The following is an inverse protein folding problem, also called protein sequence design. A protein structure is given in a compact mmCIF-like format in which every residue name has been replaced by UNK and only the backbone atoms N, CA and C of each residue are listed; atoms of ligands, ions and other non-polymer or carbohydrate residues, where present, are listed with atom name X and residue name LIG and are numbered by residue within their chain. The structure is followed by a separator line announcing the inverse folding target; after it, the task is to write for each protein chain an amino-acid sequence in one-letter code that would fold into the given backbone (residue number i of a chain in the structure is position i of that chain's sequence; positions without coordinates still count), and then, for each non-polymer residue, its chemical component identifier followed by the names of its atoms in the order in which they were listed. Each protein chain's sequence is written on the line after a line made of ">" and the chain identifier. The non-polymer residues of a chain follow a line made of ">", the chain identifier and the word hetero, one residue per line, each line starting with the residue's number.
data_IF_070433997130
#
_entry.id   IF_070433997130
#
_cell.length_a   1.000
_cell.length_b   1.000
_cell.length_c   1.000
_cell.angle_alpha   90.00
_cell.angle_beta   90.00
_cell.angle_gamma   90.00
#
_symmetry.space_group_name_H-M   'P 1'
#
loop_
_entity.id
_entity.type
_entity.pdbx_description
1 polymer ?
#
# COMPACT_ATOMS: atom_id res chain seq x y z
N UNK A 1 71.75 44.86 24.48
CA UNK A 1 71.40 43.39 24.48
C UNK A 1 70.00 43.04 23.72
N UNK A 2 69.56 42.51 22.54
CA UNK A 2 68.56 42.91 21.78
C UNK A 2 67.43 41.67 22.27
N UNK A 3 66.36 41.42 22.53
CA UNK A 3 65.72 40.37 22.77
C UNK A 3 64.87 40.08 21.80
N UNK A 4 64.93 38.37 21.18
CA UNK A 4 64.09 37.80 20.26
C UNK A 4 62.97 38.48 20.00
N UNK A 5 62.06 38.45 18.68
CA UNK A 5 61.40 38.71 18.29
C UNK A 5 60.69 36.93 18.46
N UNK A 6 58.80 37.70 18.92
CA UNK A 6 57.90 36.36 19.17
C UNK A 6 57.23 35.73 17.66
N UNK A 7 57.65 34.40 17.15
CA UNK A 7 57.31 33.86 15.96
C UNK A 7 55.23 34.10 16.26
N UNK A 8 54.72 34.07 14.86
CA UNK A 8 53.78 34.31 14.52
C UNK A 8 52.27 33.30 14.70
N UNK A 9 51.99 33.17 15.67
CA UNK A 9 50.62 32.29 15.88
C UNK A 9 49.89 31.45 14.81
N UNK A 10 50.10 30.30 14.67
CA UNK A 10 49.21 29.60 13.42
C UNK A 10 47.77 29.51 13.56
N UNK A 11 47.08 30.64 12.51
CA UNK A 11 45.63 30.71 12.61
C UNK A 11 44.98 29.39 12.40
N UNK A 12 44.21 29.19 13.51
CA UNK A 12 43.34 27.87 13.09
C UNK A 12 42.49 28.39 12.65
N UNK A 13 41.52 27.35 10.93
CA UNK A 13 40.73 27.83 10.79
C UNK A 13 39.37 27.94 11.66
N UNK A 14 38.57 28.62 11.97
CA UNK A 14 36.69 28.14 12.58
C UNK A 14 36.42 26.86 11.73
N UNK A 15 35.54 26.06 12.55
CA UNK A 15 34.80 24.70 12.58
C UNK A 15 34.02 25.00 11.72
N UNK A 16 33.73 25.22 10.61
CA UNK A 16 32.28 24.98 9.50
C UNK A 16 31.33 24.06 10.53
N UNK A 17 30.61 24.44 10.45
CA UNK A 17 28.98 23.69 11.10
C UNK A 17 28.75 23.24 10.07
N UNK A 18 28.48 21.53 9.83
CA UNK A 18 27.65 20.38 8.57
C UNK A 18 26.48 21.64 8.95
N UNK A 19 25.55 21.65 7.81
CA UNK A 19 24.67 21.45 7.19
C UNK A 19 24.02 20.53 7.37
N UNK A 20 22.31 20.68 7.86
CA UNK A 20 21.87 19.26 8.14
C UNK A 20 21.59 18.48 6.91
N UNK A 21 22.48 17.05 6.82
CA UNK A 21 22.36 15.71 5.71
C UNK A 21 20.94 15.47 5.61
N UNK A 22 20.26 15.78 4.31
CA UNK A 22 19.13 15.70 3.80
C UNK A 22 19.41 14.01 4.42
N UNK A 23 18.41 13.50 5.10
CA UNK A 23 18.16 11.99 5.66
C UNK A 23 17.91 11.25 4.07
N UNK A 24 18.59 10.78 3.48
CA UNK A 24 18.21 9.99 2.12
C UNK A 24 17.32 8.62 2.79
N UNK A 25 16.38 8.82 2.38
CA UNK A 25 15.52 7.71 2.62
C UNK A 25 15.85 6.56 3.11
N UNK A 26 16.30 5.68 3.83
CA UNK A 26 16.81 4.51 4.59
C UNK A 26 16.56 3.60 3.37
N UNK A 27 17.33 2.58 2.62
CA UNK A 27 16.69 1.45 1.86
C UNK A 27 15.46 0.60 2.55
N UNK A 28 15.09 0.53 2.33
CA UNK A 28 13.60 -0.81 2.94
C UNK A 28 14.44 -1.74 3.47
N UNK A 29 14.37 -2.57 4.89
CA UNK A 29 14.67 -3.72 5.30
C UNK A 29 14.43 -4.93 4.27
N UNK A 30 15.40 -5.22 3.09
CA UNK A 30 14.64 -6.16 2.82
C UNK A 30 15.11 -7.57 4.06
N UNK A 31 14.11 -8.67 3.24
CA UNK A 31 13.86 -9.63 4.69
C UNK A 31 13.97 -9.58 5.92
N UNK A 32 12.25 -9.74 6.78
CA UNK A 32 11.73 -10.74 7.34
C UNK A 32 10.70 -11.41 6.94
N UNK A 33 10.50 -12.59 7.46
CA UNK A 33 9.26 -14.01 7.07
C UNK A 33 8.47 -13.02 7.40
N UNK A 34 6.89 -13.46 7.36
CA UNK A 34 5.55 -13.42 7.79
C UNK A 34 4.66 -11.70 7.49
N UNK A 35 5.48 -10.59 7.04
CA UNK A 35 5.28 -9.36 7.88
C UNK A 35 4.11 -8.46 6.81
N UNK A 36 3.37 -8.53 7.96
CA UNK A 36 1.92 -7.85 7.59
C UNK A 36 2.41 -6.19 7.45
N UNK A 37 2.34 -5.86 6.87
CA UNK A 37 2.32 -3.89 6.86
C UNK A 37 1.44 -3.00 6.44
N UNK A 38 1.77 -1.55 6.74
CA UNK A 38 0.77 -0.60 5.94
C UNK A 38 1.76 0.09 4.80
N UNK A 39 0.88 0.23 3.72
CA UNK A 39 1.88 1.15 2.63
C UNK A 39 0.98 2.46 2.49
N UNK A 40 1.10 3.11 2.86
CA UNK A 40 0.47 4.76 2.90
C UNK A 40 0.35 5.22 0.67
N UNK A 41 -1.20 5.20 0.90
CA UNK A 41 -1.70 5.17 -0.33
C UNK A 41 -1.66 6.54 -0.22
N UNK A 42 -1.90 7.54 0.45
CA UNK A 42 -2.46 8.69 0.04
C UNK A 42 -2.49 9.37 1.70
N UNK A 43 -2.08 10.54 1.36
CA UNK A 43 -2.05 11.46 2.36
C UNK A 43 -2.73 12.93 2.28
N UNK A 44 -3.27 13.66 2.82
CA UNK A 44 -3.94 14.84 2.85
C UNK A 44 -3.80 15.60 3.77
N UNK A 45 -3.67 16.90 4.17
CA UNK A 45 -3.67 18.13 4.72
C UNK A 45 -5.25 18.93 4.48
N UNK A 46 -6.21 19.05 5.17
CA UNK A 46 -7.06 19.95 5.15
C UNK A 46 -6.59 21.43 5.29
N UNK A 47 -7.47 22.13 5.21
CA UNK A 47 -7.32 24.00 5.77
C UNK A 47 -6.87 24.52 7.05
N UNK A 48 -7.10 23.87 7.90
CA UNK A 48 -6.59 23.74 9.42
C UNK A 48 -5.92 23.31 9.82
N UNK A 49 -5.07 22.28 9.09
CA UNK A 49 -3.78 21.57 8.91
C UNK A 49 -3.64 20.52 9.76
N UNK A 50 -5.31 19.65 9.85
CA UNK A 50 -5.56 18.23 9.81
C UNK A 50 -4.45 17.45 8.65
N UNK A 51 -3.40 16.62 9.27
CA UNK A 51 -3.17 15.73 8.11
C UNK A 51 -4.21 14.19 8.24
N UNK A 52 -4.59 13.71 6.72
CA UNK A 52 -5.15 12.20 6.98
C UNK A 52 -4.19 11.50 6.02
N UNK A 53 -3.87 10.42 7.10
CA UNK A 53 -2.81 9.71 6.32
C UNK A 53 -3.94 8.25 6.24
N UNK A 54 -3.91 7.96 4.73
CA UNK A 54 -4.67 6.50 4.37
C UNK A 54 -3.62 5.43 4.18
N UNK A 55 -3.72 4.43 4.65
CA UNK A 55 -2.83 3.26 4.41
C UNK A 55 -3.72 2.06 4.07
N UNK A 56 -3.20 1.58 3.03
CA UNK A 56 -3.40 0.12 2.84
C UNK A 56 -3.10 -0.83 3.61
N UNK A 57 -2.85 -2.05 4.17
CA UNK A 57 -2.62 -3.39 4.91
C UNK A 57 -2.18 -4.09 3.36
N UNK A 58 -1.18 -4.97 3.69
CA UNK A 58 -0.15 -5.28 2.87
C UNK A 58 0.11 -6.70 3.94
N UNK A 59 0.27 -8.23 3.29
CA UNK A 59 0.94 -8.65 3.52
C UNK A 59 2.14 -9.63 2.47
N UNK A 60 3.14 -9.72 2.72
CA UNK A 60 3.77 -10.13 2.00
C UNK A 60 4.16 -9.23 0.48
N UNK A 61 3.65 -8.07 0.33
CA UNK A 61 3.87 -7.35 -0.52
C UNK A 61 2.50 -7.26 -1.63
N UNK A 62 1.55 -8.37 -0.84
CA UNK A 62 -0.05 -8.29 -1.93
C UNK A 62 -0.60 -7.67 -1.05
N UNK A 63 -1.90 -6.65 -1.48
CA UNK A 63 -2.93 -5.65 -0.75
C UNK A 63 -3.64 -6.71 -0.38
N UNK A 64 -4.22 -6.15 0.97
CA UNK A 64 -5.51 -7.10 1.27
C UNK A 64 -6.93 -6.20 0.81
N UNK A 65 -7.81 -6.91 0.68
CA UNK A 65 -9.18 -6.27 -0.10
C UNK A 65 -9.98 -6.03 1.38
N UNK A 66 -10.05 -4.22 1.10
CA UNK A 66 -11.06 -3.48 2.07
C UNK A 66 -10.60 -3.68 3.39
N UNK A 67 -9.04 -3.68 3.62
CA UNK A 67 -8.38 -3.83 5.15
C UNK A 67 -7.64 -2.22 4.79
N UNK A 68 -7.95 -1.21 5.31
CA UNK A 68 -7.18 0.13 5.16
C UNK A 68 -7.56 0.77 6.47
N UNK A 69 -6.70 1.32 6.45
CA UNK A 69 -6.32 2.39 8.28
C UNK A 69 -5.90 3.95 7.82
N UNK A 70 -7.01 4.91 8.45
CA UNK A 70 -6.63 6.52 8.32
C UNK A 70 -6.20 6.51 9.49
N UNK A 71 -5.07 7.39 9.43
CA UNK A 71 -4.40 7.88 10.54
C UNK A 71 -4.59 9.33 10.63
N UNK A 72 -5.12 9.78 11.50
CA UNK A 72 -5.23 11.57 11.59
C UNK A 72 -4.69 12.38 12.83
N UNK A 73 -4.34 13.21 12.39
CA UNK A 73 -3.26 14.28 12.96
C UNK A 73 -3.74 16.07 12.80
N UNK A 74 -3.41 15.87 14.25
CA UNK A 74 -3.88 17.61 14.16
C UNK A 74 -2.65 18.21 13.82
N UNK A 75 -2.89 19.67 13.96
CA UNK A 75 -2.25 20.81 13.61
C UNK A 75 -1.00 20.58 14.27
N UNK A 76 -1.20 20.29 15.25
CA UNK A 76 0.63 20.27 16.30
C UNK A 76 1.27 19.28 15.84
N UNK A 77 0.44 18.38 14.86
CA UNK A 77 1.30 16.62 14.52
C UNK A 77 0.97 15.54 15.66
N UNK A 78 0.03 15.74 16.88
CA UNK A 78 -0.43 14.85 17.19
C UNK A 78 -1.70 14.21 16.91
N UNK A 79 -0.95 12.62 16.64
CA UNK A 79 -2.34 11.32 16.06
C UNK A 79 -3.33 11.82 17.34
N UNK A 80 -4.74 11.96 17.03
CA UNK A 80 -5.40 12.03 17.91
C UNK A 80 -6.71 11.07 17.26
N UNK A 81 -6.57 10.46 16.37
CA UNK A 81 -7.49 9.43 15.79
C UNK A 81 -6.76 8.35 15.03
N UNK A 82 -7.45 7.10 15.22
CA UNK A 82 -6.91 6.16 13.79
C UNK A 82 -8.28 5.05 13.77
N UNK A 83 -8.32 5.17 12.63
CA UNK A 83 -10.26 4.45 11.95
C UNK A 83 -9.87 3.21 11.50
N UNK A 84 -10.58 2.25 11.32
CA UNK A 84 -9.84 1.39 10.06
C UNK A 84 -9.45 0.09 11.15
N UNK A 85 -9.68 -1.08 10.74
CA UNK A 85 -9.16 -2.59 10.91
C UNK A 85 -7.70 -2.98 10.06
N UNK A 86 -6.96 -3.70 11.00
CA UNK A 86 -5.65 -4.71 10.50
C UNK A 86 -5.77 -5.62 10.97
N UNK A 87 -6.40 -6.88 9.65
CA UNK A 87 -6.69 -8.00 9.65
C UNK A 87 -4.91 -8.66 10.50
N UNK A 88 -5.24 -10.02 11.61
CA UNK A 88 -4.22 -11.00 11.79
C UNK A 88 -4.41 -11.64 9.86
N UNK A 89 -3.56 -12.81 9.46
CA UNK A 89 -3.42 -13.09 8.21
C UNK A 89 -2.40 -14.36 8.98
N UNK A 90 -2.84 -15.85 8.83
CA UNK A 90 -2.11 -17.03 9.08
C UNK A 90 -0.69 -17.19 8.15
N UNK A 91 0.16 -17.24 9.01
CA UNK A 91 1.67 -17.58 8.27
C UNK A 91 1.77 -17.94 7.00
N UNK A 92 0.67 -18.99 7.18
CA UNK A 92 0.98 -20.14 6.02
C UNK A 92 -0.13 -19.76 4.96
N UNK A 93 -0.80 -18.54 4.43
CA UNK A 93 -1.19 -18.02 3.94
C UNK A 93 -0.56 -18.19 2.66
N UNK A 94 -0.86 -18.44 1.59
CA UNK A 94 -0.65 -18.75 -0.13
C UNK A 94 -0.74 -17.10 -0.65
N UNK A 95 0.49 -17.02 -1.39
CA UNK A 95 0.31 -15.72 -1.67
C UNK A 95 1.17 -16.11 -3.43
N UNK A 96 1.52 -16.93 -4.18
CA UNK A 96 1.38 -17.38 -5.22
C UNK A 96 0.59 -17.92 -6.14
N UNK A 97 -0.68 -17.12 -7.21
CA UNK A 97 -1.12 -17.56 -8.14
C UNK A 97 -1.16 -18.70 -8.75
N UNK A 98 -2.04 -19.31 -8.65
CA UNK A 98 -2.18 -20.87 -9.71
C UNK A 98 -2.63 -20.70 -11.15
N UNK A 99 -3.69 -19.59 -10.84
CA UNK A 99 -4.17 -19.09 -12.36
C UNK A 99 -3.30 -17.72 -12.86
N UNK A 100 -3.81 -17.09 -14.13
CA UNK A 100 -3.16 -16.56 -14.62
C UNK A 100 -4.22 -15.26 -14.47
N UNK A 101 -4.14 -13.93 -14.85
CA UNK A 101 -5.17 -12.94 -14.83
C UNK A 101 -6.10 -12.79 -15.65
N UNK A 102 -5.86 -13.27 -17.37
CA UNK A 102 -6.48 -13.76 -17.88
C UNK A 102 -7.20 -14.89 -18.00
N UNK A 103 -7.15 -16.12 -17.19
CA UNK A 103 -8.04 -17.16 -16.77
C UNK A 103 -8.80 -16.67 -16.02
N UNK A 104 -8.69 -15.67 -15.09
CA UNK A 104 -9.34 -15.25 -14.28
C UNK A 104 -10.47 -14.29 -14.95
N UNK A 105 -10.16 -13.52 -15.65
CA UNK A 105 -11.05 -12.66 -16.58
C UNK A 105 -12.05 -13.06 -17.40
N UNK A 106 -11.55 -14.53 -17.95
CA UNK A 106 -12.23 -15.09 -18.54
C UNK A 106 -13.47 -15.67 -17.80
N UNK A 107 -12.82 -16.69 -16.70
CA UNK A 107 -14.11 -17.03 -15.62
C UNK A 107 -14.64 -15.53 -15.08
N UNK A 108 -14.65 -14.08 -14.78
CA UNK A 108 -15.41 -13.18 -14.31
C UNK A 108 -16.20 -12.59 -15.80
N UNK A 109 -16.12 -12.84 -16.96
CA UNK A 109 -17.07 -12.50 -18.23
C UNK A 109 -18.13 -13.58 -18.61
N UNK A 110 -17.51 -14.60 -17.95
CA UNK A 110 -18.95 -15.88 -18.08
C UNK A 110 -19.49 -15.48 -16.68
N UNK A 111 -19.31 -15.30 -16.00
CA UNK A 111 -19.90 -15.35 -14.74
C UNK A 111 -20.94 -14.02 -14.57
N UNK A 112 -20.94 -13.11 -15.26
CA UNK A 112 -21.80 -11.96 -15.29
C UNK A 112 -22.52 -11.99 -16.08
N UNK A 113 -23.91 -11.47 -16.42
CA UNK A 113 -25.25 -11.66 -16.85
C UNK A 113 -24.75 -10.79 -18.39
N UNK A 114 -25.51 -11.13 -19.05
CA UNK A 114 -25.37 -10.53 -20.83
C UNK A 114 -23.92 -10.63 -21.44
N UNK A 115 -24.02 -11.52 -22.81
CA UNK A 115 -22.87 -10.88 -23.62
C UNK A 115 -22.67 -10.14 -23.75
N UNK A 116 -22.71 -8.78 -23.13
CA UNK A 116 -22.05 -7.59 -23.36
C UNK A 116 -20.87 -7.01 -23.93
N UNK A 117 -20.13 -7.45 -23.79
CA UNK A 117 -18.56 -7.83 -24.35
C UNK A 117 -17.88 -7.16 -23.68
N UNK A 118 -17.98 -7.43 -22.23
CA UNK A 118 -17.23 -6.73 -20.77
C UNK A 118 -15.95 -6.55 -21.38
N UNK A 119 -15.22 -5.78 -21.00
CA UNK A 119 -13.96 -4.87 -21.31
C UNK A 119 -13.17 -5.01 -20.05
N UNK A 120 -12.17 -5.94 -19.80
CA UNK A 120 -11.19 -5.80 -18.47
C UNK A 120 -10.71 -4.77 -19.00
N UNK A 121 -10.40 -3.94 -17.86
CA UNK A 121 -9.75 -2.70 -17.82
C UNK A 121 -8.74 -2.55 -17.03
N UNK A 122 -8.78 -3.44 -15.59
CA UNK A 122 -7.97 -3.75 -14.69
C UNK A 122 -7.58 -4.87 -13.68
N UNK A 123 -6.70 -4.96 -13.14
CA UNK A 123 -6.03 -6.28 -12.57
C UNK A 123 -5.03 -6.28 -11.63
N UNK A 124 -5.57 -6.95 -10.29
CA UNK A 124 -4.22 -6.75 -9.55
C UNK A 124 -4.60 -8.18 -8.71
N UNK A 125 -3.54 -8.03 -8.13
CA UNK A 125 -4.03 -9.15 -7.30
C UNK A 125 -3.86 -9.25 -6.02
N UNK A 126 -4.79 -9.52 -5.20
CA UNK A 126 -5.52 -9.31 -3.60
C UNK A 126 -5.67 -10.32 -2.50
N UNK A 127 -5.36 -9.98 -1.50
CA UNK A 127 -5.54 -11.14 -0.75
C UNK A 127 -7.14 -10.78 0.05
N UNK A 128 -8.06 -11.56 0.17
CA UNK A 128 -9.23 -11.48 0.60
C UNK A 128 -9.48 -12.44 1.91
N UNK A 129 -10.14 -12.12 2.71
CA UNK A 129 -10.42 -12.45 4.10
C UNK A 129 -11.66 -12.81 3.98
N UNK A 130 -12.15 -14.02 4.02
CA UNK A 130 -13.83 -14.49 4.15
C UNK A 130 -13.46 -15.04 6.05
N UNK A 131 -14.96 -15.10 6.36
CA UNK A 131 -14.93 -15.16 7.73
C UNK A 131 -14.49 -17.05 7.64
N UNK A 132 -13.94 -17.85 6.90
CA UNK A 132 -13.66 -18.94 7.00
C UNK A 132 -11.99 -19.19 6.78
N UNK A 133 -11.48 -18.38 5.60
CA UNK A 133 -10.08 -18.37 5.13
C UNK A 133 -9.50 -16.81 4.90
N UNK A 134 -8.25 -16.75 4.59
CA UNK A 134 -7.54 -15.81 3.92
C UNK A 134 -7.31 -16.56 2.08
N UNK A 135 -7.89 -15.89 1.07
CA UNK A 135 -7.99 -16.50 -0.21
C UNK A 135 -6.69 -15.58 -0.93
N UNK A 136 -6.35 -16.03 -1.75
CA UNK A 136 -5.34 -15.28 -2.64
C UNK A 136 -6.30 -14.84 -4.28
N UNK A 137 -6.99 -13.48 -4.75
CA UNK A 137 -7.90 -13.62 -5.49
C UNK A 137 -7.16 -12.51 -6.74
N UNK A 138 -7.76 -12.86 -7.87
CA UNK A 138 -7.70 -11.33 -8.54
C UNK A 138 -9.01 -10.73 -8.74
N UNK A 139 -8.38 -9.79 -8.57
CA UNK A 139 -9.71 -8.26 -8.35
C UNK A 139 -9.72 -7.78 -9.56
N UNK A 140 -10.40 -7.91 -10.47
CA UNK A 140 -10.67 -7.04 -11.86
C UNK A 140 -11.81 -6.34 -11.99
N UNK A 141 -11.31 -5.35 -12.31
CA UNK A 141 -12.58 -4.28 -13.11
C UNK A 141 -12.55 -4.60 -14.76
N UNK A 142 -14.03 -4.54 -14.62
CA UNK A 142 -14.99 -4.67 -16.08
C UNK A 142 -15.89 -3.93 -16.03
N UNK A 143 -15.67 -3.28 -17.31
CA UNK A 143 -16.68 -2.00 -17.80
C UNK A 143 -17.50 -2.65 -18.99
N UNK A 144 -18.33 -2.29 -19.15
CA UNK A 144 -19.63 -2.54 -20.57
C UNK A 144 -20.50 -1.19 -20.87
N UNK A 145 -19.75 -0.37 -21.65
CA UNK A 145 -20.91 0.83 -21.95
C UNK A 145 -20.54 1.80 -20.62
N UNK A 146 -22.11 2.37 -19.93
CA UNK A 146 -21.79 3.15 -18.77
C UNK A 146 -21.48 2.44 -17.33
N UNK A 147 -21.60 0.72 -17.50
CA UNK A 147 -21.51 -0.36 -16.17
C UNK A 147 -19.75 -0.06 -15.76
N UNK A 148 -19.85 -0.71 -14.65
CA UNK A 148 -18.70 -1.36 -13.80
C UNK A 148 -19.14 -2.01 -12.94
N UNK A 149 -18.21 -3.23 -13.04
CA UNK A 149 -18.16 -4.23 -12.40
C UNK A 149 -16.89 -4.59 -11.50
N UNK A 150 -16.70 -4.95 -10.23
CA UNK A 150 -15.50 -5.39 -9.69
C UNK A 150 -15.68 -7.01 -9.59
N UNK A 151 -14.85 -7.99 -9.88
CA UNK A 151 -15.07 -9.04 -9.68
C UNK A 151 -13.97 -9.53 -8.80
N UNK A 152 -14.08 -10.75 -8.01
CA UNK A 152 -13.28 -11.16 -7.39
C UNK A 152 -12.95 -12.46 -8.07
N UNK A 153 -12.40 -13.09 -8.13
CA UNK A 153 -11.66 -14.82 -8.41
C UNK A 153 -10.71 -15.44 -8.06
N UNK A 154 -11.10 -16.15 -7.31
CA UNK A 154 -9.76 -17.17 -6.63
C UNK A 154 -8.83 -17.64 -7.44
N UNK A 155 -7.15 -17.05 -7.24
CA UNK A 155 -6.43 -17.32 -8.37
C UNK A 155 -5.56 -18.59 -8.04
N UNK A 156 -6.27 -19.74 -7.17
CA UNK A 156 -6.01 -21.02 -7.19
C UNK A 156 -7.47 -21.65 -8.20
N UNK A 157 -8.45 -21.92 -7.29
CA UNK A 157 -9.58 -22.66 -8.24
C UNK A 157 -10.06 -21.70 -9.12
N UNK A 158 -10.28 -20.37 -9.47
CA UNK A 158 -11.05 -20.03 -10.21
C UNK A 158 -12.49 -19.63 -10.20
N UNK A 159 -12.39 -20.06 -8.85
CA UNK A 159 -14.06 -19.53 -8.11
C UNK A 159 -14.55 -18.76 -8.54
N UNK A 160 -15.67 -18.12 -8.39
CA UNK A 160 -16.13 -16.33 -7.92
C UNK A 160 -16.47 -15.95 -6.79
N UNK A 161 -15.37 -15.78 -6.22
CA UNK A 161 -15.81 -14.95 -4.79
C UNK A 161 -16.60 -14.27 -4.64
N UNK A 162 -16.85 -13.11 -5.26
CA UNK A 162 -17.23 -12.01 -5.36
C UNK A 162 -18.45 -11.06 -6.60
N UNK A 163 -19.19 -10.56 -6.57
CA UNK A 163 -19.06 -9.46 -7.80
C UNK A 163 -19.97 -8.61 -7.47
N UNK A 164 -19.67 -7.45 -7.42
CA UNK A 164 -19.60 -5.99 -7.10
C UNK A 164 -20.12 -4.58 -7.86
N UNK A 165 -21.60 -4.60 -7.80
CA UNK A 165 -21.68 -2.92 -8.80
C UNK A 165 -20.89 -1.89 -8.32
N UNK A 166 -20.69 -1.21 -9.63
CA UNK A 166 -19.73 0.17 -9.22
C UNK A 166 -19.78 1.10 -8.26
N UNK A 167 -19.36 0.85 -6.90
CA UNK A 167 -18.22 2.29 -6.34
C UNK A 167 -17.37 1.37 -5.45
N UNK A 168 -16.14 1.93 -5.87
CA UNK A 168 -14.66 1.73 -5.08
C UNK A 168 -14.84 2.52 -4.54
N UNK A 169 -14.78 3.11 -3.26
CA UNK A 169 -14.18 3.40 -2.43
C UNK A 169 -12.95 3.35 -1.17
#
# INVERSE_FOLDING_TARGET
>A
MIAPTPDPVPTQPRPTLPMPSQREPSPMPQHTSGFTGLALVKAQTDTLGFRHLHYQQMYRGIPLWQSDTTIHINAEGNVYRVDGDVIDIPENTRTEPELTAADAAQTATTALPDNLGWQRQHEALMLVVTEDAARLAWHLTLTHATQRKFVLVDSISGEVIKVLEGRWQ
#
